data_IF_110165399468
#
_entry.id   IF_110165399468
#
_cell.length_a   1.000
_cell.length_b   1.000
_cell.length_c   1.000
_cell.angle_alpha   90.00
_cell.angle_beta   90.00
_cell.angle_gamma   90.00
#
_symmetry.space_group_name_H-M   'P 1'
#
loop_
_entity.id
_entity.type
_entity.pdbx_description
1 polymer ?
#
# COMPACT_ATOMS: atom_id res chain seq x y z
N UNK A 1 15.64 -6.37 -7.33
CA UNK A 1 14.99 -4.76 -7.10
C UNK A 1 15.46 -4.12 -8.55
N UNK A 2 14.44 -3.77 -9.36
CA UNK A 2 14.78 -3.00 -10.82
C UNK A 2 13.71 -2.07 -10.87
N UNK A 3 14.77 -0.70 -10.75
CA UNK A 3 13.94 0.94 -10.98
C UNK A 3 13.92 1.50 -12.36
N UNK A 4 12.66 1.91 -12.80
CA UNK A 4 12.09 2.47 -14.10
C UNK A 4 11.13 3.48 -14.07
N UNK A 5 10.85 3.73 -15.12
CA UNK A 5 9.77 5.28 -15.32
C UNK A 5 8.54 4.07 -16.16
N UNK A 6 7.65 4.77 -16.01
CA UNK A 6 6.47 4.58 -16.90
C UNK A 6 6.26 5.46 -17.78
N UNK A 7 4.90 5.39 -18.34
CA UNK A 7 3.98 6.88 -18.73
C UNK A 7 3.13 6.94 -17.69
N UNK A 8 2.67 8.07 -17.12
CA UNK A 8 1.51 8.77 -16.54
C UNK A 8 0.75 9.74 -16.94
N UNK A 9 -0.25 10.18 -16.73
CA UNK A 9 -0.93 10.78 -17.33
C UNK A 9 -0.75 12.02 -17.09
N UNK A 10 0.26 12.94 -16.45
CA UNK A 10 0.96 14.36 -16.16
C UNK A 10 2.40 14.31 -16.63
N UNK A 11 3.08 12.82 -16.81
CA UNK A 11 4.48 12.25 -16.86
C UNK A 11 5.07 11.13 -16.37
N UNK A 12 5.83 10.80 -16.60
CA UNK A 12 6.79 9.79 -16.22
C UNK A 12 6.24 9.36 -14.24
N UNK A 13 6.29 8.32 -14.56
CA UNK A 13 6.39 7.39 -12.55
C UNK A 13 7.15 6.45 -12.93
N UNK A 14 7.72 7.04 -11.62
CA UNK A 14 8.80 6.18 -11.01
C UNK A 14 8.60 4.81 -10.07
N UNK A 15 8.63 3.51 -10.78
CA UNK A 15 8.24 2.48 -9.77
C UNK A 15 9.56 1.37 -9.71
N UNK A 16 9.05 0.84 -9.03
CA UNK A 16 10.48 -0.39 -8.55
C UNK A 16 9.55 -1.96 -8.44
N UNK A 17 10.00 -3.12 -8.96
CA UNK A 17 9.58 -4.06 -8.94
C UNK A 17 10.88 -5.03 -8.40
N UNK A 18 9.97 -5.67 -6.99
CA UNK A 18 10.65 -6.53 -6.54
C UNK A 18 9.97 -7.93 -6.07
N UNK A 19 11.43 -9.16 -6.10
CA UNK A 19 10.21 -10.44 -6.01
C UNK A 19 10.77 -10.87 -7.33
N UNK A 20 10.06 -12.14 -7.54
CA UNK A 20 10.14 -12.81 -8.25
C UNK A 20 8.88 -12.25 -9.52
N UNK A 21 9.31 -12.83 -10.56
CA UNK A 21 8.94 -12.30 -12.05
C UNK A 21 8.36 -13.31 -13.13
N UNK A 22 9.07 -14.10 -12.68
CA UNK A 22 8.79 -15.16 -13.90
C UNK A 22 7.38 -16.09 -13.21
N UNK A 23 7.17 -16.36 -12.29
CA UNK A 23 6.04 -17.16 -11.49
C UNK A 23 5.23 -16.69 -10.17
N UNK A 24 5.09 -15.41 -10.13
CA UNK A 24 4.67 -14.67 -8.84
C UNK A 24 3.60 -15.46 -8.44
N UNK A 25 3.03 -15.32 -6.87
CA UNK A 25 2.17 -15.57 -6.52
C UNK A 25 0.92 -14.76 -6.52
N UNK A 26 1.28 -13.36 -6.81
CA UNK A 26 0.53 -12.27 -7.30
C UNK A 26 1.38 -11.59 -7.38
N UNK A 27 0.68 -9.97 -7.48
CA UNK A 27 0.98 -9.10 -7.34
C UNK A 27 0.45 -8.04 -6.16
N UNK A 28 1.70 -7.09 -5.74
CA UNK A 28 1.56 -6.54 -4.49
C UNK A 28 1.58 -4.99 -5.06
N UNK A 29 0.55 -3.90 -5.25
CA UNK A 29 0.60 -2.57 -4.98
C UNK A 29 1.08 -2.11 -3.81
N UNK A 30 2.00 -1.30 -3.26
CA UNK A 30 2.46 -0.96 -2.27
C UNK A 30 2.63 0.65 -2.15
N UNK A 31 1.74 1.83 -1.41
CA UNK A 31 2.26 2.82 -1.49
C UNK A 31 2.67 3.61 -0.41
N UNK A 32 4.11 4.38 -0.10
CA UNK A 32 4.37 5.04 0.78
C UNK A 32 3.82 6.40 1.28
N UNK A 33 4.15 7.12 2.53
CA UNK A 33 3.75 7.59 3.36
C UNK A 33 3.60 9.03 2.66
N UNK A 34 3.21 10.32 3.52
CA UNK A 34 2.64 11.24 2.34
C UNK A 34 4.05 12.26 1.72
N UNK A 35 3.89 12.50 0.57
CA UNK A 35 4.91 13.01 0.02
C UNK A 35 6.40 14.58 0.61
N UNK A 36 4.81 15.58 0.96
CA UNK A 36 5.73 16.42 1.43
C UNK A 36 6.27 16.61 2.82
N UNK A 37 6.20 15.40 3.39
CA UNK A 37 7.10 14.82 4.69
C UNK A 37 8.13 14.48 4.63
N UNK A 38 8.92 14.36 3.50
CA UNK A 38 9.55 13.12 2.94
C UNK A 38 9.34 11.96 2.90
N UNK A 39 7.97 11.59 2.37
CA UNK A 39 7.83 10.08 2.14
C UNK A 39 8.35 9.63 0.62
N UNK A 40 8.62 8.33 0.61
CA UNK A 40 9.35 7.62 -0.70
C UNK A 40 8.89 6.58 -0.58
N UNK A 41 8.86 5.60 -1.99
CA UNK A 41 9.23 4.49 -1.80
C UNK A 41 10.06 3.47 -0.80
N UNK A 42 10.94 4.32 -1.09
CA UNK A 42 12.62 3.49 0.10
C UNK A 42 11.89 3.70 1.38
N UNK A 43 10.83 4.24 1.67
CA UNK A 43 10.57 4.52 3.47
C UNK A 43 10.40 3.38 4.12
N UNK A 44 11.12 2.81 5.38
CA UNK A 44 11.49 1.98 6.39
C UNK A 44 10.18 0.99 6.33
N UNK A 45 9.08 1.20 6.73
CA UNK A 45 8.19 0.63 6.83
C UNK A 45 7.56 -0.17 5.08
N UNK A 46 7.43 1.10 4.32
CA UNK A 46 7.54 0.46 3.07
C UNK A 46 8.19 -0.69 2.98
N UNK A 47 9.46 -0.60 2.97
CA UNK A 47 10.51 -1.10 2.45
C UNK A 47 10.23 -2.61 3.10
N UNK A 48 9.93 -2.67 4.72
CA UNK A 48 9.47 -4.37 5.31
C UNK A 48 8.44 -4.47 4.66
N UNK A 49 7.23 -3.73 4.55
CA UNK A 49 6.69 -4.70 3.87
C UNK A 49 6.20 -5.31 2.36
N UNK A 50 7.34 -4.92 1.60
CA UNK A 50 8.06 -5.26 0.25
C UNK A 50 8.82 -6.38 0.67
N UNK A 51 9.52 -6.33 1.34
CA UNK A 51 10.38 -7.39 1.95
C UNK A 51 9.51 -8.78 2.27
N UNK A 52 8.55 -8.37 3.13
CA UNK A 52 7.35 -9.72 3.39
C UNK A 52 6.85 -10.04 2.62
N UNK A 53 6.38 -9.24 1.82
CA UNK A 53 5.59 -9.72 0.15
C UNK A 53 6.23 -10.49 -0.53
N UNK A 54 7.51 -9.85 -0.41
CA UNK A 54 8.91 -10.99 -1.54
C UNK A 54 9.09 -12.57 -0.71
N UNK A 55 8.97 -12.26 0.60
CA UNK A 55 8.77 -13.36 0.90
C UNK A 55 7.80 -14.79 1.21
N UNK A 56 6.70 -13.80 1.06
CA UNK A 56 5.33 -14.68 0.77
C UNK A 56 4.86 -14.83 -0.86
N UNK A 57 6.30 -14.46 -1.99
CA UNK A 57 6.39 -15.21 -3.42
C UNK A 57 5.70 -14.12 -4.00
N UNK A 58 5.38 -12.96 -3.85
CA UNK A 58 4.59 -12.24 -4.31
C UNK A 58 5.80 -11.26 -4.67
N UNK A 59 5.02 -10.58 -6.44
CA UNK A 59 5.80 -9.54 -7.12
C UNK A 59 5.05 -8.54 -6.82
N UNK A 60 5.98 -7.52 -5.88
CA UNK A 60 6.02 -6.46 -5.17
C UNK A 60 6.26 -5.07 -6.30
N UNK A 61 4.99 -3.85 -6.16
CA UNK A 61 5.55 -2.93 -7.09
C UNK A 61 4.97 -1.62 -6.41
N UNK A 62 6.32 -0.59 -6.08
CA UNK A 62 6.43 0.47 -5.63
C UNK A 62 6.48 1.56 -6.27
N UNK A 63 5.96 2.69 -6.49
CA UNK A 63 5.84 3.79 -7.13
C UNK A 63 6.02 4.96 -6.02
N UNK A 64 6.97 6.07 -6.14
CA UNK A 64 7.17 7.06 -5.95
C UNK A 64 5.63 7.84 -6.48
N UNK A 65 5.16 8.41 -5.33
CA UNK A 65 4.23 9.88 -5.80
C UNK A 65 4.74 10.85 -6.14
N UNK A 66 3.78 11.71 -6.95
CA UNK A 66 3.94 12.87 -7.52
C UNK A 66 4.62 13.81 -6.71
N UNK A 67 5.65 14.20 -7.75
CA UNK A 67 6.92 15.71 -6.99
C UNK A 67 8.16 14.48 -6.24
N UNK A 68 7.67 13.14 -5.97
CA UNK A 68 8.92 12.50 -5.69
C UNK A 68 9.79 11.79 -6.00
N UNK A 69 11.23 11.90 -5.99
CA UNK A 69 12.25 11.34 -7.29
C UNK A 69 11.91 11.46 -8.46
N UNK A 70 11.99 10.61 -9.56
CA UNK A 70 11.49 10.89 -11.26
C UNK A 70 10.06 10.80 -11.26
N UNK A 71 9.28 11.10 -10.46
CA UNK A 71 7.40 10.79 -10.86
C UNK A 71 7.26 12.28 -10.72
N UNK A 72 6.72 12.90 -12.07
CA UNK A 72 5.90 13.77 -12.57
C UNK A 72 4.75 14.05 -11.67
N UNK A 73 4.92 15.66 -11.84
CA UNK A 73 3.49 15.94 -11.22
C UNK A 73 3.97 16.58 -10.15
N UNK A 74 2.71 17.23 -9.14
CA UNK A 74 2.64 18.17 -7.69
C UNK A 74 1.79 16.95 -7.02
N UNK A 75 2.11 17.55 -5.74
CA UNK A 75 1.07 16.71 -5.03
C UNK A 75 -0.59 17.07 -4.96
N UNK A 76 -1.54 16.60 -4.99
CA UNK A 76 -2.96 17.04 -5.31
C UNK A 76 -3.53 16.56 -3.88
N UNK A 77 -3.37 16.27 -2.98
CA UNK A 77 -3.96 15.16 -1.86
C UNK A 77 -4.64 14.24 -1.72
N UNK A 78 -4.45 12.99 -2.70
CA UNK A 78 -5.59 11.57 -2.94
C UNK A 78 -5.70 11.53 -4.43
N UNK A 79 -6.43 12.37 -5.05
CA UNK A 79 -6.69 12.05 -6.13
C UNK A 79 -5.85 11.94 -7.54
N UNK A 80 -4.53 12.91 -7.85
CA UNK A 80 -3.95 12.28 -8.49
C UNK A 80 -2.90 10.84 -8.09
N UNK A 81 -2.80 11.17 -6.90
CA UNK A 81 -1.92 9.88 -6.47
C UNK A 81 -2.57 8.81 -6.59
N UNK A 82 -3.80 8.66 -6.52
CA UNK A 82 -5.17 7.31 -6.76
C UNK A 82 -4.92 6.98 -8.44
N UNK A 83 -5.20 8.18 -9.31
CA UNK A 83 -4.84 8.32 -10.96
C UNK A 83 -3.76 7.41 -11.06
N UNK A 84 -2.56 7.74 -10.30
CA UNK A 84 -0.66 6.96 -10.56
C UNK A 84 -1.11 5.55 -10.20
N UNK A 85 -1.49 5.55 -8.91
CA UNK A 85 -1.46 4.14 -8.47
C UNK A 85 -2.55 2.98 -9.58
N UNK A 86 -3.44 3.50 -9.79
CA UNK A 86 -4.02 2.94 -10.75
C UNK A 86 -3.49 2.85 -12.38
N UNK A 87 -2.49 3.44 -12.88
CA UNK A 87 -1.95 3.40 -14.18
C UNK A 87 -1.02 2.99 -13.81
N UNK A 88 -0.40 2.48 -12.64
CA UNK A 88 0.57 1.73 -12.28
C UNK A 88 0.32 0.34 -12.28
N UNK A 89 -0.45 -0.14 -11.67
CA UNK A 89 -1.32 -0.92 -11.64
C UNK A 89 -1.86 -1.85 -13.35
N UNK A 90 -2.36 -0.82 -13.73
CA UNK A 90 -2.47 -1.13 -15.32
C UNK A 90 -1.64 -1.64 -15.64
N UNK A 91 -0.82 -0.81 -15.79
CA UNK A 91 0.61 -1.06 -17.02
C UNK A 91 1.23 -3.03 -16.25
N UNK A 92 1.40 -2.91 -14.75
CA UNK A 92 1.75 -3.63 -14.40
C UNK A 92 0.94 -5.31 -15.14
N UNK A 93 0.01 -4.95 -15.27
CA UNK A 93 -1.28 -5.83 -15.86
C UNK A 93 -1.36 -6.50 -16.91
N UNK A 94 -0.66 -5.04 -18.09
CA UNK A 94 -0.29 -5.43 -19.28
C UNK A 94 1.00 -6.11 -19.73
N UNK A 95 2.18 -5.85 -18.67
CA UNK A 95 3.22 -6.52 -19.20
C UNK A 95 3.38 -8.25 -19.24
N UNK A 96 4.36 -8.48 -20.27
CA UNK A 96 4.41 -9.97 -20.18
C UNK A 96 2.87 -10.88 -20.55
N UNK A 97 3.04 -9.78 -21.96
CA UNK A 97 1.31 -10.45 -22.76
C UNK A 97 0.54 -10.75 -22.03
N UNK A 98 0.09 -9.69 -20.46
CA UNK A 98 -0.96 -9.81 -19.72
C UNK A 98 -0.99 -11.04 -18.97
N UNK A 99 0.43 -11.53 -18.58
CA UNK A 99 0.16 -12.49 -17.73
C UNK A 99 -0.18 -11.66 -16.39
N UNK A 100 -0.01 -10.85 -15.68
CA UNK A 100 -0.20 -10.56 -14.37
C UNK A 100 -1.64 -9.85 -14.08
N UNK A 101 -2.32 -10.07 -15.07
CA UNK A 101 -3.67 -9.73 -15.12
C UNK A 101 -4.76 -10.63 -14.34
N UNK A 102 -4.41 -12.32 -14.65
CA UNK A 102 -4.88 -13.08 -14.13
C UNK A 102 -4.29 -13.14 -12.56
N UNK A 103 -3.17 -13.15 -12.10
CA UNK A 103 -3.28 -13.16 -10.98
C UNK A 103 -3.93 -12.31 -9.31
N UNK A 104 -4.30 -12.86 -8.22
CA UNK A 104 -4.47 -12.02 -7.49
C UNK A 104 -3.12 -10.72 -7.20
N UNK A 105 -4.11 -9.94 -7.11
CA UNK A 105 -3.37 -8.87 -5.93
C UNK A 105 -3.46 -8.25 -4.95
N UNK A 106 -2.80 -7.53 -4.41
CA UNK A 106 -3.08 -6.84 -2.94
C UNK A 106 -2.71 -5.14 -3.01
N UNK A 107 -3.23 -4.85 -2.52
CA UNK A 107 -3.13 -3.29 -1.86
C UNK A 107 -2.64 -3.19 -0.91
N UNK A 108 -1.49 -2.36 -0.81
CA UNK A 108 -0.86 -2.08 0.73
C UNK A 108 -0.02 -0.59 0.74
N UNK A 109 -0.44 -0.35 1.56
CA UNK A 109 -0.09 1.60 2.36
C UNK A 109 0.60 1.18 3.72
N UNK A 110 0.90 3.13 3.68
CA UNK A 110 1.63 3.20 4.65
C UNK A 110 1.43 4.68 5.39
N UNK A 111 0.66 4.94 6.22
CA UNK A 111 0.04 6.40 6.23
C UNK A 111 -0.76 7.01 5.34
N UNK A 112 -0.17 7.93 4.63
CA UNK A 112 -1.72 8.25 3.75
C UNK A 112 -1.41 7.70 2.48
N UNK A 113 -0.38 6.21 1.99
CA UNK A 113 -0.27 5.52 1.00
C UNK A 113 -1.62 4.80 1.34
N UNK A 114 -2.01 4.73 2.32
CA UNK A 114 -3.22 3.89 3.04
C UNK A 114 -4.83 4.53 2.68
N UNK A 115 -4.55 5.75 2.54
CA UNK A 115 -5.94 6.66 2.59
C UNK A 115 -5.81 6.47 0.71
N UNK A 116 -4.56 6.34 0.26
CA UNK A 116 -4.67 5.92 -1.18
C UNK A 116 -5.06 5.16 -1.87
N UNK A 117 -4.57 4.34 -1.09
CA UNK A 117 -4.91 2.40 -1.25
C UNK A 117 -6.58 2.26 -1.20
N UNK A 118 -7.26 2.80 -0.34
CA UNK A 118 -8.89 3.22 0.02
C UNK A 118 -9.58 3.31 -1.09
N UNK A 119 -9.24 4.73 -1.92
CA UNK A 119 -9.75 5.36 -2.99
C UNK A 119 -9.14 4.50 -3.94
N UNK A 120 -8.41 3.94 -4.18
CA UNK A 120 -7.89 2.92 -5.39
C UNK A 120 -8.64 1.88 -5.11
N UNK A 121 -8.91 0.90 -4.43
CA UNK A 121 -9.75 0.03 -4.21
C UNK A 121 -11.35 -0.13 -4.58
N UNK A 122 -12.08 1.23 -3.73
CA UNK A 122 -13.11 2.06 -4.15
C UNK A 122 -13.33 1.80 -5.92
N UNK A 123 -11.65 2.58 -6.65
CA UNK A 123 -12.27 2.83 -8.27
C UNK A 123 -12.07 1.40 -8.62
N UNK A 124 -11.78 0.55 -8.10
CA UNK A 124 -11.49 -1.18 -8.58
C UNK A 124 -12.32 -1.74 -8.95
N UNK A 125 -13.04 -1.75 -7.50
CA UNK A 125 -14.82 -2.80 -7.06
C UNK A 125 -15.47 -1.68 -8.10
N UNK A 126 -15.83 -0.20 -8.75
CA UNK A 126 -16.69 0.15 -9.31
C UNK A 126 -16.07 -0.54 -10.52
N UNK A 127 -15.05 -0.94 -10.90
CA UNK A 127 -15.05 -1.68 -12.40
C UNK A 127 -15.08 -3.38 -12.14
N UNK A 128 -15.68 -3.90 -10.79
CA UNK A 128 -15.83 -5.07 -10.89
C UNK A 128 -14.28 -5.70 -10.72
N UNK A 129 -13.40 -4.98 -9.80
CA UNK A 129 -11.60 -5.65 -9.60
C UNK A 129 -11.89 -5.69 -8.35
N UNK A 130 -11.36 -6.65 -7.67
CA UNK A 130 -11.50 -6.79 -6.17
C UNK A 130 -10.07 -7.47 -5.64
N UNK A 131 -9.38 -6.56 -4.61
CA UNK A 131 -8.07 -7.45 -4.28
C UNK A 131 -8.24 -8.22 -3.44
N UNK A 132 -7.38 -9.27 -3.52
CA UNK A 132 -7.23 -10.45 -2.60
C UNK A 132 -7.13 -10.19 -1.70
N UNK A 133 -6.62 -9.08 -0.79
CA UNK A 133 -7.01 -8.82 0.66
C UNK A 133 -6.06 -7.16 0.60
N UNK A 134 -6.18 -6.04 1.31
CA UNK A 134 -5.54 -4.80 1.50
C UNK A 134 -4.47 -5.19 3.18
N UNK A 135 -3.69 -4.40 3.00
CA UNK A 135 -3.10 -4.53 4.38
C UNK A 135 -2.58 -2.70 4.26
N UNK A 136 -3.02 -2.24 5.48
CA UNK A 136 -3.54 -0.53 5.52
C UNK A 136 -2.63 -0.15 7.09
N UNK A 137 -1.32 0.33 7.35
CA UNK A 137 -0.24 0.73 8.34
C UNK A 137 -0.50 1.96 8.72
N UNK A 138 -0.94 2.40 10.05
CA UNK A 138 -0.58 3.59 10.34
C UNK A 138 -1.66 4.60 9.72
N UNK A 139 -2.51 4.19 9.21
CA UNK A 139 -3.64 4.61 7.99
C UNK A 139 -3.86 6.09 8.34
N UNK A 140 -3.86 6.97 7.85
CA UNK A 140 -3.76 8.90 7.84
C UNK A 140 -5.16 8.97 8.29
N UNK A 141 -6.15 8.69 8.87
CA UNK A 141 -7.59 8.42 9.43
C UNK A 141 -8.13 10.15 10.10
N UNK A 142 -6.84 10.39 10.68
CA UNK A 142 -6.78 12.12 11.14
C UNK A 142 -6.85 12.81 10.31
N UNK A 143 -6.66 13.23 9.02
CA UNK A 143 -6.41 13.97 8.20
C UNK A 143 -7.05 13.87 6.58
N UNK A 144 -7.27 13.00 6.75
CA UNK A 144 -7.59 12.05 5.63
C UNK A 144 -9.10 11.63 5.25
N UNK A 145 -9.95 11.74 4.34
CA UNK A 145 -10.83 10.72 4.45
C UNK A 145 -10.96 9.19 3.84
N UNK A 146 -10.12 8.75 4.63
CA UNK A 146 -10.27 7.41 4.31
C UNK A 146 -11.59 6.86 3.45
N UNK A 147 -11.39 5.71 2.59
CA UNK A 147 -12.57 5.18 1.94
C UNK A 147 -12.81 3.82 2.79
N UNK A 148 -14.38 3.63 3.23
CA UNK A 148 -14.39 2.16 3.43
C UNK A 148 -13.59 1.02 2.68
N UNK A 149 -13.40 -0.04 2.96
CA UNK A 149 -12.19 -0.86 2.42
C UNK A 149 -13.23 -2.70 2.65
N UNK A 150 -12.51 -3.63 2.00
CA UNK A 150 -13.12 -5.30 2.40
C UNK A 150 -13.15 -5.10 3.48
N UNK A 151 -13.91 -5.81 4.50
CA UNK A 151 -13.77 -6.78 5.67
C UNK A 151 -13.12 -7.35 6.63
N UNK A 152 -11.77 -8.18 5.27
CA UNK A 152 -10.84 -8.96 5.74
C UNK A 152 -9.65 -8.00 5.17
N UNK A 153 -9.45 -7.13 5.36
CA UNK A 153 -8.52 -6.14 5.68
C UNK A 153 -7.78 -6.01 6.71
N UNK A 154 -6.22 -6.55 6.77
CA UNK A 154 -5.77 -6.25 7.70
C UNK A 154 -5.15 -5.00 7.82
N UNK A 155 -5.68 -4.33 8.97
CA UNK A 155 -5.49 -3.06 9.49
C UNK A 155 -4.72 -3.00 10.71
N UNK A 156 -3.19 -2.79 10.87
CA UNK A 156 -1.95 -2.29 11.69
C UNK A 156 -1.62 -1.03 12.33
N UNK A 157 -1.96 -0.75 13.23
CA UNK A 157 -1.68 0.89 14.16
C UNK A 157 -0.68 0.59 15.25
N UNK A 158 0.44 1.63 15.26
CA UNK A 158 1.16 1.72 16.54
C UNK A 158 0.52 2.07 17.54
N UNK A 159 0.49 1.62 19.05
CA UNK A 159 0.04 2.30 20.48
C UNK A 159 -0.02 3.76 20.73
N UNK A 160 1.37 4.16 20.41
CA UNK A 160 2.28 5.21 20.77
C UNK A 160 2.32 6.32 19.58
N UNK A 161 1.46 6.02 18.36
CA UNK A 161 1.10 6.61 16.87
C UNK A 161 1.14 7.98 17.30
N UNK A 162 1.73 8.97 17.26
CA UNK A 162 1.54 10.41 17.59
C UNK A 162 1.22 11.47 16.18
N UNK A 163 1.40 10.80 14.72
CA UNK A 163 1.42 11.03 13.50
C UNK A 163 -0.51 11.15 13.16
N UNK A 164 -0.80 9.98 13.51
CA UNK A 164 -2.28 9.42 13.44
C UNK A 164 -2.87 8.53 14.78
N UNK A 165 -3.51 9.28 15.83
CA UNK A 165 -3.79 9.05 17.15
C UNK A 165 -4.51 7.48 16.45
N UNK A 166 -4.05 6.74 17.86
CA UNK A 166 -5.00 5.05 17.43
C UNK A 166 -6.71 5.73 17.83
N UNK A 167 -7.07 6.62 18.45
CA UNK A 167 -8.28 6.57 18.61
C UNK A 167 -8.87 7.05 17.29
N UNK A 168 -8.23 7.88 16.14
CA UNK A 168 -9.10 8.27 14.87
C UNK A 168 -9.08 6.88 13.96
N UNK A 169 -7.97 6.10 14.12
CA UNK A 169 -8.48 4.59 13.54
C UNK A 169 -9.44 3.89 14.13
N UNK A 170 -9.24 3.84 15.14
CA UNK A 170 -10.36 3.21 15.78
C UNK A 170 -12.11 3.69 15.28
N UNK A 171 -11.94 5.15 15.38
CA UNK A 171 -13.23 5.53 15.31
C UNK A 171 -14.19 5.71 13.54
N UNK A 172 -12.47 5.73 12.87
CA UNK A 172 -12.83 5.04 11.36
C UNK A 172 -13.32 3.44 10.67
N UNK A 173 -12.65 2.54 12.09
CA UNK A 173 -13.14 1.31 11.52
C UNK A 173 -14.20 0.99 12.70
N UNK A 174 -14.87 1.46 13.40
CA UNK A 174 -15.84 1.09 14.47
C UNK A 174 -17.22 0.49 13.00
N UNK A 175 -17.93 1.89 12.46
CA UNK A 175 -18.67 1.52 11.92
C UNK A 175 -18.48 0.48 10.55
N UNK A 176 -17.55 0.09 9.95
CA UNK A 176 -17.37 -1.10 9.21
C UNK A 176 -17.19 -2.23 10.08
N UNK A 177 -16.90 -2.13 11.51
CA UNK A 177 -16.96 -3.38 12.17
C UNK A 177 -15.21 -4.34 12.09
N UNK A 178 -14.55 -3.66 11.78
CA UNK A 178 -13.18 -3.75 10.79
C UNK A 178 -12.24 -3.97 12.21
N UNK A 179 -11.66 -4.93 12.22
CA UNK A 179 -10.50 -5.24 13.26
C UNK A 179 -9.51 -4.84 13.17
N UNK A 180 -8.72 -4.01 14.26
CA UNK A 180 -7.33 -3.46 14.10
C UNK A 180 -6.40 -3.89 14.67
N UNK A 181 -5.21 -4.22 14.73
CA UNK A 181 -3.95 -5.39 15.16
C UNK A 181 -3.31 -4.00 15.33
N UNK A 182 -3.23 -3.74 16.89
CA UNK A 182 -2.70 -2.68 17.61
C UNK A 182 -1.26 -3.11 18.12
N UNK A 183 0.00 -2.47 17.87
CA UNK A 183 1.28 -3.01 18.44
C UNK A 183 1.79 -2.36 19.83
N UNK A 184 1.97 -2.80 20.23
CA UNK A 184 2.07 -2.06 21.89
C UNK A 184 3.72 -1.68 21.79
N UNK A 185 3.69 0.23 22.30
CA UNK A 185 4.86 0.85 22.41
C UNK A 185 5.25 0.99 21.14
N UNK A 186 4.30 0.56 20.38
CA UNK A 186 5.25 1.35 18.26
C UNK A 186 4.88 2.55 18.20
N UNK A 187 5.38 3.69 17.51
CA UNK A 187 5.29 4.70 17.07
C UNK A 187 4.72 5.16 15.25
N UNK A 188 4.65 6.11 14.83
CA UNK A 188 4.21 6.02 13.52
C UNK A 188 5.19 5.01 12.40
N UNK A 189 6.11 5.48 12.85
CA UNK A 189 7.03 4.70 11.93
C UNK A 189 7.27 3.39 12.51
N UNK A 190 6.87 2.53 13.68
CA UNK A 190 7.09 1.29 14.06
C UNK A 190 8.83 1.10 14.26
N UNK A 191 9.19 2.29 15.29
CA UNK A 191 10.73 2.50 15.14
C UNK A 191 11.20 1.22 16.24
N UNK A 192 12.05 0.22 16.51
CA UNK A 192 12.44 -1.20 16.93
C UNK A 192 11.46 -2.22 16.61
N UNK A 193 9.89 -1.79 16.37
CA UNK A 193 8.91 -2.76 15.83
C UNK A 193 8.93 -3.29 14.82
N UNK A 194 9.91 -3.18 13.83
CA UNK A 194 9.37 -3.36 12.36
C UNK A 194 9.68 -4.81 12.03
N UNK A 195 9.88 -5.95 12.80
CA UNK A 195 10.02 -7.71 13.16
C UNK A 195 8.63 -7.80 13.26
N UNK A 196 7.65 -7.15 14.08
CA UNK A 196 6.83 -7.35 15.21
C UNK A 196 5.75 -7.30 13.65
N UNK A 197 5.52 -5.77 12.96
CA UNK A 197 5.08 -5.53 11.74
C UNK A 197 4.90 -6.43 10.52
N UNK A 198 6.37 -7.55 10.47
CA UNK A 198 6.43 -8.31 9.22
C UNK A 198 5.61 -9.32 10.20
N UNK A 199 5.95 -10.05 11.28
CA UNK A 199 4.95 -11.37 11.77
C UNK A 199 3.65 -10.89 11.28
N UNK A 200 3.54 -9.96 12.08
CA UNK A 200 1.68 -9.87 11.55
C UNK A 200 1.19 -10.01 10.47
N UNK A 201 2.05 -9.12 9.30
CA UNK A 201 1.78 -9.92 7.41
C UNK A 201 1.82 -11.09 7.71
N UNK A 202 3.29 -11.97 7.90
CA UNK A 202 3.27 -13.42 7.36
C UNK A 202 2.35 -13.94 8.23
N UNK A 203 1.94 -14.23 9.31
CA UNK A 203 0.61 -14.56 10.09
C UNK A 203 -0.78 -14.26 9.55
N UNK A 204 -0.63 -13.49 9.19
CA UNK A 204 -2.34 -13.31 8.36
C UNK A 204 -2.41 -13.51 6.62
N UNK A 205 -0.93 -14.27 6.13
CA UNK A 205 -0.95 -15.12 5.27
C UNK A 205 -0.72 -16.44 5.17
N UNK A 206 -0.87 -16.93 6.69
CA UNK A 206 -0.09 -18.54 7.08
C UNK A 206 -1.67 -19.55 6.89
N UNK A 207 -2.76 -19.11 6.72
CA UNK A 207 -3.49 -19.84 6.46
C UNK A 207 -4.06 -19.93 4.54
N UNK A 208 -3.67 -19.30 4.01
CA UNK A 208 -4.05 -19.12 2.58
C UNK A 208 -3.20 -19.97 1.54
N UNK A 209 -2.29 -20.98 1.63
CA UNK A 209 -1.82 -22.03 1.00
C UNK A 209 -2.52 -22.98 0.66
#
# INVERSE_FOLDING_TARGET
>A
MSKLTIPGTVGPIEIALDGELTSPRGVVLLAHPHPLFGGTMDNKVVTTLMRTFVQLGYLVVRSNFRGVGQTAGEHTAGPGETDDLLTVLDHIWHMDAGRYATLPFVLAGFSFGSFVQSHVAVRLAAQGKHPQRMVLVGTATSRWEVAPVPADTLVVHGELDDTVPLQSTLDWARPQSLPVVVVPGADHFFHGKLPTLKQIVLQAWAGQA
#
